data_IF_975610919585
#
_entry.id   IF_975610919585
#
_cell.length_a   1.000
_cell.length_b   1.000
_cell.length_c   1.000
_cell.angle_alpha   90.00
_cell.angle_beta   90.00
_cell.angle_gamma   90.00
#
_symmetry.space_group_name_H-M   'P 1'
#
loop_
_entity.id
_entity.type
_entity.pdbx_description
1 polymer ?
#
# COMPACT_ATOMS: atom_id res chain seq x y z
N UNK A 1 -34.19 9.00 1.53
CA UNK A 1 -33.24 7.78 1.43
C UNK A 1 -31.64 7.91 2.06
N UNK A 2 -31.34 7.26 2.91
CA UNK A 2 -29.65 6.84 2.82
C UNK A 2 -29.21 6.15 1.96
N UNK A 3 -28.29 7.25 1.08
CA UNK A 3 -27.40 6.70 0.13
C UNK A 3 -26.57 5.77 1.23
N UNK A 4 -26.49 4.62 0.09
CA UNK A 4 -25.68 3.92 0.54
C UNK A 4 -24.19 3.93 0.37
N UNK A 5 -23.05 3.69 0.87
CA UNK A 5 -22.21 4.26 1.15
C UNK A 5 -21.20 3.53 -0.25
N UNK A 6 -20.21 4.40 -0.62
CA UNK A 6 -19.78 4.03 -2.37
C UNK A 6 -18.81 3.39 -1.75
N UNK A 7 -18.58 3.45 -0.91
CA UNK A 7 -17.01 2.60 -0.31
C UNK A 7 -17.24 2.25 1.03
N UNK A 8 -16.77 1.11 1.31
CA UNK A 8 -16.24 0.50 2.57
C UNK A 8 -14.54 0.88 3.22
N UNK A 9 -14.56 1.29 4.33
CA UNK A 9 -13.64 2.19 4.63
C UNK A 9 -12.79 1.03 6.09
N UNK A 10 -11.50 0.26 6.18
CA UNK A 10 -10.77 0.06 7.19
C UNK A 10 -9.77 0.77 7.21
N UNK A 11 -9.83 0.46 8.89
CA UNK A 11 -8.60 1.31 9.16
C UNK A 11 -7.76 -0.02 9.59
N UNK A 12 -6.30 -0.38 8.56
CA UNK A 12 -5.33 -0.64 9.22
C UNK A 12 -4.93 -0.58 11.04
N UNK A 13 -5.33 -1.10 12.21
CA UNK A 13 -4.60 -0.71 13.22
C UNK A 13 -3.57 -1.37 13.59
N UNK A 14 -2.50 -1.09 13.97
CA UNK A 14 -1.35 -1.42 14.50
C UNK A 14 -1.47 -1.70 15.85
N UNK A 15 -0.48 -3.08 16.15
CA UNK A 15 -0.14 -3.01 17.48
C UNK A 15 1.22 -2.57 18.05
N UNK A 16 1.95 -2.03 16.83
CA UNK A 16 2.97 -1.27 17.31
C UNK A 16 2.93 0.54 17.51
N UNK A 17 3.70 0.87 18.51
CA UNK A 17 3.73 2.42 18.56
C UNK A 17 4.18 3.68 17.77
N UNK A 18 4.70 3.39 16.69
CA UNK A 18 5.34 3.63 15.49
C UNK A 18 5.09 3.52 13.97
N UNK A 19 3.94 2.75 13.95
CA UNK A 19 3.65 2.34 12.52
C UNK A 19 2.46 2.97 11.76
N UNK A 20 2.57 3.37 10.17
CA UNK A 20 2.02 4.25 9.80
C UNK A 20 0.38 3.53 9.54
N UNK A 21 -0.46 5.13 9.97
CA UNK A 21 -1.84 4.95 9.60
C UNK A 21 -2.38 4.41 8.05
N UNK A 22 -3.03 3.64 7.66
CA UNK A 22 -3.09 3.01 6.73
C UNK A 22 -4.29 2.65 6.64
N UNK A 23 -5.08 3.49 5.53
CA UNK A 23 -6.72 3.10 5.09
C UNK A 23 -6.91 2.18 4.09
N UNK A 24 -7.80 0.85 4.41
CA UNK A 24 -7.96 0.20 2.97
C UNK A 24 -9.31 0.49 2.69
N UNK A 25 -9.68 0.68 1.38
CA UNK A 25 -10.73 1.28 0.66
C UNK A 25 -11.14 0.05 0.06
N UNK A 26 -12.55 -0.23 -0.29
CA UNK A 26 -13.12 -0.83 -1.33
C UNK A 26 -14.59 -1.07 -1.56
N UNK A 27 -15.10 -1.32 -3.07
CA UNK A 27 -16.46 -1.16 -2.66
C UNK A 27 -17.19 -1.80 -1.93
N UNK A 28 -18.34 -1.19 -1.55
CA UNK A 28 -19.00 -1.37 -0.97
C UNK A 28 -20.10 -3.06 -0.89
N UNK A 29 -20.52 -3.17 -2.15
CA UNK A 29 -20.80 -4.25 -2.92
C UNK A 29 -19.93 -5.31 -2.63
N UNK A 30 -18.33 -5.29 -2.86
CA UNK A 30 -17.49 -6.36 -2.05
C UNK A 30 -17.26 -6.25 -0.95
N UNK A 31 -18.14 -5.45 0.21
CA UNK A 31 -17.67 -5.89 1.48
C UNK A 31 -18.20 -7.07 2.28
N UNK A 32 -18.74 -8.20 1.19
CA UNK A 32 -19.59 -9.36 1.80
C UNK A 32 -19.04 -10.57 0.58
N UNK A 33 -17.99 -10.50 -0.09
CA UNK A 33 -17.39 -11.51 -1.36
C UNK A 33 -16.40 -12.33 -0.57
N UNK A 34 -16.45 -13.29 -0.30
CA UNK A 34 -15.62 -14.10 0.15
C UNK A 34 -13.88 -14.00 -0.28
N UNK A 35 -14.07 -13.60 -1.65
CA UNK A 35 -12.81 -13.54 -1.85
C UNK A 35 -11.93 -12.02 -1.19
N UNK A 36 -12.46 -11.40 -0.39
CA UNK A 36 -12.31 -10.27 -0.04
C UNK A 36 -12.23 -10.33 1.28
N UNK A 37 -13.03 -11.46 2.22
CA UNK A 37 -12.79 -11.49 3.59
C UNK A 37 -11.66 -12.40 3.56
N UNK A 38 -11.41 -13.54 2.95
CA UNK A 38 -10.35 -14.11 3.23
C UNK A 38 -8.91 -13.65 2.96
N UNK A 39 -9.18 -12.53 1.81
CA UNK A 39 -7.93 -12.07 1.15
C UNK A 39 -7.27 -10.73 2.27
N UNK A 40 -7.88 -9.97 3.10
CA UNK A 40 -8.10 -8.72 3.65
C UNK A 40 -6.81 -8.80 4.80
N UNK A 41 -7.21 -9.77 5.61
CA UNK A 41 -6.33 -10.31 6.72
C UNK A 41 -5.02 -11.11 6.74
N UNK A 42 -4.77 -11.44 5.49
CA UNK A 42 -3.78 -12.04 4.62
C UNK A 42 -2.97 -11.02 4.22
N UNK A 43 -3.59 -9.94 3.50
CA UNK A 43 -2.84 -9.25 2.98
C UNK A 43 -2.31 -7.87 3.94
N UNK A 44 -3.21 -7.40 4.69
CA UNK A 44 -2.51 -6.97 6.04
C UNK A 44 -1.25 -6.82 5.92
N UNK A 45 -0.22 -7.74 6.35
CA UNK A 45 0.95 -7.42 6.58
C UNK A 45 1.93 -7.53 5.66
N UNK A 46 1.16 -8.23 4.06
CA UNK A 46 2.05 -8.14 3.10
C UNK A 46 1.93 -6.58 2.43
N UNK A 47 0.79 -5.75 2.78
CA UNK A 47 0.88 -4.56 2.25
C UNK A 47 1.56 -3.81 3.48
N UNK A 48 1.71 -3.69 4.11
CA UNK A 48 3.00 -3.04 5.65
C UNK A 48 4.15 -3.55 4.71
N UNK A 49 4.55 -4.68 4.22
CA UNK A 49 5.94 -5.16 4.19
C UNK A 49 6.27 -3.85 2.99
N UNK A 50 4.60 -4.37 1.70
CA UNK A 50 5.14 -3.63 0.51
C UNK A 50 5.26 -2.00 0.63
N UNK A 51 4.74 -1.50 1.98
CA UNK A 51 5.00 0.17 1.74
C UNK A 51 6.27 0.22 2.07
N UNK A 52 6.74 -0.61 3.25
CA UNK A 52 8.25 -0.35 3.28
C UNK A 52 9.29 -0.67 2.74
N UNK A 53 9.17 -1.25 2.12
CA UNK A 53 10.00 -1.65 0.54
C UNK A 53 9.79 -0.75 -0.33
N UNK A 54 8.92 -0.58 -0.88
CA UNK A 54 8.66 1.26 -1.51
C UNK A 54 9.26 2.36 -0.76
N UNK A 55 9.20 2.42 0.04
CA UNK A 55 9.62 3.73 1.03
C UNK A 55 11.04 3.38 0.31
N UNK A 56 11.82 2.64 1.06
CA UNK A 56 13.11 2.24 1.19
C UNK A 56 13.80 2.87 -0.41
N UNK A 57 13.12 2.00 -1.22
CA UNK A 57 13.38 1.87 -2.80
C UNK A 57 13.93 3.23 -3.07
N UNK A 58 12.00 4.57 -2.58
CA UNK A 58 12.03 5.62 -3.02
C UNK A 58 13.38 6.58 -2.31
N UNK A 59 13.84 6.22 -0.94
CA UNK A 59 14.75 6.73 -0.42
C UNK A 59 16.31 6.55 -1.28
N UNK A 60 16.09 5.49 -1.42
CA UNK A 60 17.82 5.28 -2.32
C UNK A 60 17.79 5.68 -3.82
N UNK A 61 16.56 5.96 -4.55
CA UNK A 61 16.48 6.63 -5.73
C UNK A 61 16.85 8.21 -5.35
N UNK A 62 16.23 8.70 -4.37
CA UNK A 62 16.15 10.13 -3.65
C UNK A 62 17.83 10.58 -3.82
N UNK A 63 18.14 9.71 -3.26
CA UNK A 63 19.84 9.86 -2.70
C UNK A 63 20.48 10.07 -3.63
N UNK A 64 20.66 9.08 -4.61
CA UNK A 64 21.48 8.73 -5.92
C UNK A 64 21.79 10.10 -6.59
N UNK A 65 21.43 10.97 -6.20
CA UNK A 65 21.58 11.82 -7.58
C UNK A 65 22.91 13.18 -6.70
N UNK A 66 22.72 13.04 -5.43
CA UNK A 66 23.12 13.82 -4.54
C UNK A 66 24.41 13.06 -3.87
N UNK A 67 24.86 11.77 -4.51
CA UNK A 67 25.77 11.22 -4.48
C UNK A 67 27.06 11.77 -5.36
N UNK A 68 28.57 12.48 -5.10
CA UNK A 68 29.80 12.50 -5.86
C UNK A 68 30.63 11.76 -6.34
N UNK A 69 30.61 10.12 -5.72
CA UNK A 69 31.26 8.96 -6.09
C UNK A 69 30.53 8.39 -7.11
N UNK A 70 30.74 7.53 -8.02
CA UNK A 70 30.19 6.65 -8.75
C UNK A 70 29.74 5.22 -8.18
N UNK A 71 30.96 4.68 -7.32
CA UNK A 71 30.79 3.64 -6.82
C UNK A 71 30.15 3.65 -5.44
N UNK A 72 29.82 4.99 -5.10
CA UNK A 72 28.58 5.07 -4.26
C UNK A 72 27.29 4.83 -4.68
N UNK A 73 27.18 5.69 -5.49
CA UNK A 73 25.97 5.51 -6.64
C UNK A 73 25.55 4.28 -6.99
N UNK A 74 26.47 3.25 -7.99
CA UNK A 74 26.23 1.97 -7.71
C UNK A 74 25.70 0.73 -6.65
N UNK A 75 26.20 1.44 -6.00
CA UNK A 75 26.19 0.85 -3.82
C UNK A 75 24.83 0.91 -4.19
N UNK A 76 24.24 2.10 -3.94
CA UNK A 76 23.31 2.12 -3.67
C UNK A 76 22.10 1.59 -4.91
N UNK A 77 22.49 1.77 -5.72
CA UNK A 77 22.07 1.53 -7.02
C UNK A 77 20.98 -0.06 -6.59
N UNK A 78 22.14 -0.33 -6.45
CA UNK A 78 21.73 -2.04 -6.05
C UNK A 78 20.71 -2.07 -4.89
N UNK A 79 21.06 -1.66 -3.75
CA UNK A 79 19.86 -2.02 -3.10
C UNK A 79 19.08 -1.31 -3.31
N UNK A 80 18.80 -0.21 -4.03
CA UNK A 80 17.30 -0.31 -4.31
C UNK A 80 16.90 -1.02 -5.63
N UNK A 81 17.30 -1.46 -6.26
CA UNK A 81 16.96 -2.67 -7.50
C UNK A 81 16.55 -3.60 -6.25
N UNK A 82 17.20 -3.90 -5.42
CA UNK A 82 16.55 -4.75 -4.35
C UNK A 82 15.44 -4.74 -3.51
N UNK A 83 15.44 -3.47 -3.39
CA UNK A 83 14.00 -2.86 -2.50
C UNK A 83 13.31 -3.32 -3.71
N UNK A 84 13.04 -2.84 -4.51
CA UNK A 84 11.93 -2.83 -5.79
C UNK A 84 11.96 -4.29 -5.93
N UNK A 85 12.79 -5.42 -6.25
CA UNK A 85 12.28 -6.79 -6.00
C UNK A 85 11.65 -7.44 -5.43
N UNK A 86 11.75 -6.86 -4.31
CA UNK A 86 11.23 -7.68 -3.06
C UNK A 86 9.47 -6.47 -3.36
N UNK A 87 9.45 -5.39 -3.68
CA UNK A 87 8.23 -4.67 -3.60
C UNK A 87 7.58 -5.32 -4.50
N UNK A 88 8.06 -5.91 -5.21
CA UNK A 88 7.54 -6.33 -6.42
C UNK A 88 6.79 -7.82 -6.69
N UNK A 89 7.99 -8.78 -5.59
CA UNK A 89 7.07 -10.33 -5.16
C UNK A 89 6.00 -10.02 -3.96
N UNK A 90 5.68 -8.57 -3.37
CA UNK A 90 4.62 -8.49 -2.44
C UNK A 90 3.66 -7.87 -2.96
N UNK A 91 4.16 -7.29 -4.07
CA UNK A 91 2.82 -6.80 -4.96
C UNK A 91 2.07 -8.04 -5.79
N UNK A 92 3.00 -8.81 -5.82
CA UNK A 92 2.03 -10.01 -6.83
C UNK A 92 1.28 -10.82 -5.49
N UNK A 93 2.00 -11.26 -4.33
CA UNK A 93 1.23 -11.74 -3.39
C UNK A 93 0.62 -11.33 -2.83
N UNK A 94 0.28 -9.74 -2.46
CA UNK A 94 -0.80 -8.97 -2.24
C UNK A 94 -2.35 -9.01 -3.14
N UNK A 95 -1.98 -9.48 -4.99
CA UNK A 95 -2.60 -9.82 -5.38
C UNK A 95 -3.70 -10.63 -5.93
N UNK A 96 -2.72 -11.88 -5.22
CA UNK A 96 -2.78 -13.18 -5.32
C UNK A 96 -4.59 -13.52 -4.94
N UNK A 97 -4.90 -14.35 -6.03
CA UNK A 97 -6.51 -14.87 -6.02
C UNK A 97 -7.56 -14.06 -5.94
N UNK A 98 -7.06 -12.72 -6.40
CA UNK A 98 -8.23 -11.64 -6.39
C UNK A 98 -9.11 -10.98 -7.35
N UNK A 99 -8.24 -11.99 -8.14
CA UNK A 99 -8.93 -11.43 -9.83
C UNK A 99 -10.33 -11.23 -9.89
N UNK A 100 -11.18 -10.18 -10.45
CA UNK A 100 -10.32 -9.11 -11.33
C UNK A 100 -9.86 -8.07 -10.98
N UNK A 101 -10.02 -8.13 -9.64
CA UNK A 101 -9.44 -6.93 -8.84
C UNK A 101 -7.75 -6.98 -8.23
N UNK A 102 -7.47 -6.00 -8.05
CA UNK A 102 -5.79 -5.65 -7.74
C UNK A 102 -5.77 -4.51 -6.56
N UNK A 103 -5.00 -4.86 -5.14
CA UNK A 103 -5.08 -3.46 -4.61
C UNK A 103 -3.89 -2.48 -4.98
N UNK A 104 -3.94 -1.38 -4.89
CA UNK A 104 -3.29 -0.37 -5.43
C UNK A 104 -2.50 0.57 -4.21
N UNK A 105 -1.77 0.88 -3.89
CA UNK A 105 -1.03 1.88 -2.98
C UNK A 105 -0.64 3.15 -2.94
N UNK A 106 -1.02 3.90 -2.54
CA UNK A 106 -1.03 5.33 -2.42
C UNK A 106 -0.59 5.95 -1.23
N UNK A 107 0.35 6.51 -1.61
CA UNK A 107 1.01 7.64 0.13
C UNK A 107 0.34 8.62 0.81
N UNK A 108 1.03 9.49 0.96
CA UNK A 108 0.01 10.53 2.62
C UNK A 108 -1.26 10.94 1.55
N UNK A 109 -2.29 10.60 2.22
CA UNK A 109 -3.17 11.20 1.92
C UNK A 109 -3.83 12.04 2.61
N UNK A 110 -4.69 13.18 2.21
CA UNK A 110 -5.23 14.27 3.36
C UNK A 110 -6.48 14.68 2.76
N UNK A 111 -7.43 14.46 3.15
CA UNK A 111 -8.98 14.69 2.04
C UNK A 111 -10.21 14.08 2.35
N UNK A 112 -10.82 14.09 1.89
CA UNK A 112 -12.69 13.41 2.31
C UNK A 112 -12.48 12.19 1.33
N UNK A 113 -13.76 11.05 2.35
CA UNK A 113 -13.68 9.86 1.96
C UNK A 113 -14.76 9.96 2.60
N UNK A 114 -16.20 9.58 1.35
CA UNK A 114 -17.35 8.92 2.49
C UNK A 114 -17.98 10.08 3.12
N UNK A 115 -17.67 11.67 2.80
CA UNK A 115 -18.13 12.46 4.06
C UNK A 115 -17.06 12.68 5.51
N UNK A 116 -16.33 11.85 5.58
CA UNK A 116 -15.17 11.85 6.33
C UNK A 116 -14.14 12.42 5.81
N UNK A 117 -13.45 13.37 6.86
CA UNK A 117 -11.79 13.63 6.55
C UNK A 117 -10.96 12.84 7.28
N UNK A 118 -9.89 12.24 6.68
CA UNK A 118 -9.34 11.14 6.95
C UNK A 118 -7.42 12.33 6.35
N UNK A 119 -6.67 11.76 7.79
CA UNK A 119 -5.56 12.42 7.45
C UNK A 119 -3.97 11.13 7.74
N UNK A 120 -4.13 10.42 6.78
CA UNK A 120 -3.30 8.91 7.09
C UNK A 120 -2.00 9.13 6.07
N UNK A 121 -0.79 8.12 6.42
CA UNK A 121 0.68 8.09 5.62
C UNK A 121 0.34 7.13 4.44
N UNK A 122 -0.99 6.42 4.34
CA UNK A 122 -0.91 5.91 3.21
C UNK A 122 -2.29 5.40 2.69
N UNK A 123 -3.20 5.07 1.61
CA UNK A 123 -4.22 4.73 1.23
C UNK A 123 -4.32 3.47 0.68
N UNK A 124 -4.88 2.80 0.90
CA UNK A 124 -5.21 1.45 0.07
C UNK A 124 -6.21 0.40 -0.64
N UNK A 125 -6.45 1.00 -1.94
CA UNK A 125 -7.81 0.52 -2.45
C UNK A 125 -8.12 -0.35 -3.16
N UNK A 126 -9.25 -1.02 -3.12
CA UNK A 126 -9.05 -1.89 -4.43
C UNK A 126 -9.88 -2.12 -5.83
N UNK A 127 -9.01 -1.78 -6.86
CA UNK A 127 -10.05 -1.27 -8.24
C UNK A 127 -9.69 -2.42 -8.75
N UNK A 128 -10.28 -2.30 -10.32
CA UNK A 128 -10.53 -3.63 -11.48
C UNK A 128 -9.21 -3.65 -11.88
N UNK A 129 -8.20 -4.31 -12.38
CA UNK A 129 -6.86 -4.31 -12.91
C UNK A 129 -7.26 -3.62 -14.46
#
# INVERSE_FOLDING_TARGET
MIEEPEFYVQELISTEYMDKRVLILYPYELSNEPILKDNIPQMAKVIREYIKESEMYRKCVDTIPNLIWDSQKLSIQNEADEYQRKADELAEKMNEGISPYAWYVKGRFNGEIGGFHYNVDNIVYLDKK
#
